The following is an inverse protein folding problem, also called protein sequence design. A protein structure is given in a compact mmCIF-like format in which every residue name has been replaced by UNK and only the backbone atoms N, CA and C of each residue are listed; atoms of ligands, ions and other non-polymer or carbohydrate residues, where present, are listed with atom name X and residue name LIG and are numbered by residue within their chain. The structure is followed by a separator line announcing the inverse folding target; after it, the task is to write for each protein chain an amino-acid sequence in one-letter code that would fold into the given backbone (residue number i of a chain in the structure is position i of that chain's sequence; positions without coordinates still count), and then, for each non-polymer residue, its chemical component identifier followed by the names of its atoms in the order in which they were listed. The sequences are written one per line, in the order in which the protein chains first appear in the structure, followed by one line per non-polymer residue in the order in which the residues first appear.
data_IF_384147110562
#
_entry.id   IF_384147110562
#
_cell.length_a   1.000
_cell.length_b   1.000
_cell.length_c   1.000
_cell.angle_alpha   90.00
_cell.angle_beta   90.00
_cell.angle_gamma   90.00
#
_symmetry.space_group_name_H-M   'P 1'
#
loop_
_entity.id
_entity.type
_entity.pdbx_description
1 polymer ?
#
# COMPACT_ATOMS: atom_id res chain seq x y z
N UNK A 1 1.23 -0.78 -41.79
CA UNK A 1 0.81 0.17 -40.88
C UNK A 1 -0.26 -1.22 -40.15
N UNK A 2 -0.45 -2.41 -40.86
CA UNK A 2 -1.12 -3.51 -40.34
C UNK A 2 -0.32 -4.55 -39.05
N UNK A 3 1.26 -4.72 -39.48
CA UNK A 3 1.80 -5.17 -38.06
C UNK A 3 1.56 -4.43 -36.56
N UNK A 4 2.01 -3.33 -36.63
CA UNK A 4 2.01 -2.31 -35.70
C UNK A 4 0.22 -2.28 -34.56
N UNK A 5 -0.30 -2.70 -35.55
CA UNK A 5 -2.17 -2.40 -35.17
C UNK A 5 -2.05 -3.77 -34.58
N UNK A 6 -1.70 -4.95 -35.30
CA UNK A 6 -1.78 -6.29 -34.47
C UNK A 6 -1.37 -6.67 -33.05
N UNK A 7 0.10 -5.98 -32.81
CA UNK A 7 0.56 -6.40 -31.93
C UNK A 7 0.79 -5.31 -31.08
N UNK A 8 0.17 -4.08 -30.75
CA UNK A 8 -0.80 -3.33 -29.98
C UNK A 8 -2.36 -4.23 -29.57
N UNK A 9 -2.73 -4.78 -30.36
CA UNK A 9 -3.63 -5.36 -29.94
C UNK A 9 -2.96 -6.73 -28.91
N UNK A 10 -2.12 -7.52 -29.16
CA UNK A 10 -2.03 -8.62 -28.29
C UNK A 10 -1.79 -7.82 -27.23
N UNK A 11 -0.76 -7.09 -27.49
CA UNK A 11 -0.27 -6.42 -25.41
C UNK A 11 -1.49 -5.97 -24.82
N UNK A 12 -2.47 -5.01 -25.35
CA UNK A 12 -3.32 -4.63 -24.46
C UNK A 12 -4.04 -6.48 -24.10
N UNK A 13 -4.29 -7.39 -24.54
CA UNK A 13 -5.02 -8.20 -24.39
C UNK A 13 -4.90 -9.07 -23.62
N UNK A 14 -2.98 -9.30 -23.19
CA UNK A 14 -2.42 -9.76 -22.57
C UNK A 14 -2.79 -9.11 -21.14
N UNK A 15 -2.52 -7.65 -21.08
CA UNK A 15 -2.11 -7.01 -19.82
C UNK A 15 -3.83 -6.71 -19.85
N UNK A 16 -4.83 -6.99 -20.35
CA UNK A 16 -6.36 -6.88 -19.79
C UNK A 16 -6.27 -8.20 -19.02
N UNK A 17 -5.76 -9.60 -19.75
CA UNK A 17 -5.82 -10.76 -18.62
C UNK A 17 -5.15 -10.88 -17.58
N UNK A 18 -4.32 -10.09 -17.53
CA UNK A 18 -3.80 -9.96 -16.12
C UNK A 18 -4.24 -9.18 -15.65
N UNK A 19 -4.56 -8.44 -15.81
CA UNK A 19 -5.48 -7.52 -14.87
C UNK A 19 -6.78 -7.65 -14.09
N UNK A 20 -7.12 -8.95 -14.89
CA UNK A 20 -8.91 -9.18 -14.94
C UNK A 20 -8.19 -10.75 -13.47
N UNK A 21 -6.97 -11.46 -13.73
CA UNK A 21 -6.73 -12.35 -13.08
C UNK A 21 -6.55 -11.98 -11.60
N UNK A 22 -5.59 -10.61 -11.62
CA UNK A 22 -5.29 -10.22 -10.17
C UNK A 22 -6.72 -9.95 -9.71
N UNK A 23 -7.77 -8.93 -10.06
CA UNK A 23 -9.08 -8.15 -9.92
C UNK A 23 -9.74 -9.58 -9.50
N UNK A 24 -9.64 -10.92 -9.75
CA UNK A 24 -10.60 -12.37 -9.39
C UNK A 24 -9.80 -12.75 -8.64
N UNK A 25 -8.84 -13.11 -8.26
CA UNK A 25 -7.78 -13.09 -7.31
C UNK A 25 -7.99 -12.31 -5.70
N UNK A 26 -8.34 -11.04 -5.93
CA UNK A 26 -8.12 -10.38 -4.78
C UNK A 26 -9.96 -10.27 -4.46
N UNK A 27 -10.85 -10.66 -5.16
CA UNK A 27 -12.26 -10.88 -5.13
C UNK A 27 -12.33 -12.39 -4.49
N UNK A 28 -11.51 -13.47 -4.86
CA UNK A 28 -11.77 -14.61 -4.34
C UNK A 28 -11.03 -14.43 -3.02
N UNK A 29 -10.33 -13.42 -2.61
CA UNK A 29 -9.17 -13.26 -1.22
C UNK A 29 -10.57 -12.52 0.02
N UNK A 30 -11.51 -11.64 -1.10
CA UNK A 30 -11.99 -11.25 -0.36
C UNK A 30 -13.31 -11.75 0.57
N UNK A 31 -14.05 -12.63 -0.45
CA UNK A 31 -15.01 -13.69 -0.26
C UNK A 31 -14.59 -14.26 0.87
N UNK A 32 -13.21 -15.19 0.41
CA UNK A 32 -12.64 -16.45 2.03
C UNK A 32 -12.35 -15.62 3.50
N UNK A 33 -11.67 -14.38 2.88
CA UNK A 33 -11.83 -13.69 4.61
C UNK A 33 -13.29 -13.15 5.20
N UNK A 34 -14.72 -13.16 4.01
CA UNK A 34 -15.80 -13.02 4.53
C UNK A 34 -16.26 -13.99 5.36
N UNK A 35 -15.87 -15.40 4.30
CA UNK A 35 -16.52 -16.13 5.40
C UNK A 35 -15.75 -17.06 6.24
N UNK A 36 -14.43 -16.46 6.21
CA UNK A 36 -13.62 -17.46 7.62
C UNK A 36 -13.72 -15.96 9.29
N UNK A 37 -14.17 -15.29 8.40
CA UNK A 37 -14.10 -13.89 9.82
C UNK A 37 -13.12 -13.01 10.22
N UNK A 38 -12.08 -13.20 8.74
CA UNK A 38 -10.39 -12.65 8.31
C UNK A 38 -11.06 -11.64 8.08
N UNK A 39 -10.49 -10.20 8.89
CA UNK A 39 -10.79 -8.95 8.32
C UNK A 39 -9.75 -8.74 7.32
N UNK A 40 -10.26 -8.52 5.84
CA UNK A 40 -9.88 -8.23 4.54
C UNK A 40 -10.18 -7.09 3.90
N UNK A 41 -9.81 -6.03 3.80
CA UNK A 41 -10.70 -4.92 3.08
C UNK A 41 -9.98 -4.58 1.89
N UNK A 42 -10.40 -5.28 0.60
CA UNK A 42 -9.65 -4.68 -0.82
C UNK A 42 -10.99 -3.85 -1.76
N UNK A 43 -10.75 -3.02 -2.23
CA UNK A 43 -12.22 -2.34 -3.05
C UNK A 43 -11.98 -2.50 -4.55
N UNK A 44 -10.06 -2.93 -5.04
CA UNK A 44 -9.38 -2.74 -6.36
C UNK A 44 -9.71 -3.70 -6.99
N UNK A 45 -10.04 -4.51 -6.79
CA UNK A 45 -10.66 -6.09 -7.58
C UNK A 45 -11.33 -5.96 -8.23
N UNK A 46 -12.67 -4.88 -8.59
CA UNK A 46 -13.63 -4.61 -9.25
C UNK A 46 -12.82 -3.71 -10.25
N UNK A 47 -12.49 -2.98 -9.96
CA UNK A 47 -11.70 -2.00 -11.12
C UNK A 47 -10.62 -2.28 -12.02
N UNK A 48 -10.18 -3.17 -11.02
CA UNK A 48 -9.02 -4.22 -11.98
C UNK A 48 -9.93 -5.14 -13.22
N UNK A 49 -11.08 -5.69 -12.48
CA UNK A 49 -11.69 -7.29 -13.37
C UNK A 49 -12.23 -5.98 -14.76
N UNK A 50 -13.09 -4.47 -14.31
CA UNK A 50 -13.33 -3.64 -15.06
C UNK A 50 -12.37 -3.10 -15.92
N UNK A 51 -11.30 -2.38 -15.44
CA UNK A 51 -10.41 -2.11 -16.31
C UNK A 51 -9.72 -3.18 -16.94
N UNK A 52 -9.67 -4.00 -16.41
CA UNK A 52 -8.73 -5.45 -17.70
C UNK A 52 -9.83 -5.42 -18.66
N UNK A 53 -10.99 -5.53 -17.89
CA UNK A 53 -12.09 -6.13 -19.33
C UNK A 53 -12.17 -5.11 -20.72
N UNK A 54 -12.13 -3.37 -20.52
CA UNK A 54 -12.31 -2.51 -21.01
C UNK A 54 -10.57 -2.68 -21.76
N UNK A 55 -9.35 -2.54 -21.24
CA UNK A 55 -8.49 -3.08 -21.89
C UNK A 55 -8.49 -4.49 -22.82
N UNK A 56 -8.99 -5.06 -22.62
CA UNK A 56 -8.88 -6.40 -23.29
C UNK A 56 -9.79 -5.77 -24.98
N UNK A 57 -10.89 -5.15 -24.53
CA UNK A 57 -11.49 -4.36 -25.92
C UNK A 57 -10.74 -3.56 -26.76
N UNK A 58 -9.47 -3.11 -26.49
CA UNK A 58 -8.78 -2.39 -26.92
C UNK A 58 -9.04 -0.59 -26.70
N UNK A 59 -9.53 -0.71 -25.40
CA UNK A 59 -9.48 0.85 -25.12
C UNK A 59 -8.33 1.69 -24.90
N UNK A 60 -7.85 2.40 -25.32
CA UNK A 60 -6.68 2.89 -25.35
C UNK A 60 -6.87 4.40 -24.12
N UNK A 61 -7.87 4.60 -23.68
CA UNK A 61 -8.20 5.41 -22.96
C UNK A 61 -8.07 5.02 -21.58
N UNK A 62 -8.67 3.96 -21.06
CA UNK A 62 -8.47 3.05 -20.33
C UNK A 62 -6.98 2.61 -19.99
N UNK A 63 -6.26 2.01 -20.89
CA UNK A 63 -4.52 1.12 -21.26
C UNK A 63 -3.94 2.89 -20.05
N UNK A 64 -4.45 4.21 -20.62
CA UNK A 64 -3.96 5.15 -20.31
C UNK A 64 -4.22 5.74 -18.87
N UNK A 65 -5.29 5.16 -18.05
CA UNK A 65 -5.95 5.25 -17.07
C UNK A 65 -5.20 4.28 -16.00
N UNK A 66 -5.30 3.05 -16.55
CA UNK A 66 -3.95 2.00 -16.02
C UNK A 66 -2.65 2.45 -15.60
N UNK A 67 -2.16 2.39 -16.66
CA UNK A 67 -0.37 2.96 -16.87
C UNK A 67 -0.11 4.57 -15.72
N UNK A 68 -1.29 5.30 -16.04
CA UNK A 68 -0.85 6.33 -14.86
C UNK A 68 -1.34 5.80 -13.37
N UNK A 69 -1.97 4.74 -12.90
CA UNK A 69 -2.62 4.47 -11.99
C UNK A 69 -1.46 3.55 -11.68
N UNK A 70 -1.24 2.59 -12.49
CA UNK A 70 -0.05 1.66 -12.04
C UNK A 70 1.60 2.22 -12.04
N UNK A 71 1.81 3.68 -12.38
CA UNK A 71 3.22 4.21 -12.31
C UNK A 71 2.52 4.97 -10.72
N UNK A 72 1.70 5.34 -10.21
CA UNK A 72 1.41 5.73 -9.80
C UNK A 72 1.86 5.12 -8.02
N UNK A 73 1.02 3.68 -8.11
CA UNK A 73 0.92 3.00 -6.99
C UNK A 73 2.61 2.77 -6.91
N UNK A 74 3.24 1.96 -8.21
CA UNK A 74 4.44 1.74 -8.23
C UNK A 74 5.71 2.59 -7.40
N UNK A 75 5.41 3.67 -7.75
CA UNK A 75 6.31 4.89 -7.39
C UNK A 75 5.69 4.80 -5.73
N UNK A 76 4.52 4.99 -5.48
CA UNK A 76 4.22 5.24 -3.97
C UNK A 76 4.88 3.68 -2.96
N UNK A 77 4.54 2.90 -3.65
CA UNK A 77 5.42 1.55 -3.37
C UNK A 77 6.97 1.57 -2.91
N UNK A 78 7.34 1.50 -4.09
CA UNK A 78 8.90 1.86 -3.92
C UNK A 78 9.28 2.97 -2.81
N UNK A 79 8.67 4.62 -2.40
CA UNK A 79 9.05 4.99 -1.72
C UNK A 79 8.63 4.74 -0.21
N UNK A 80 7.80 3.95 -0.38
CA UNK A 80 7.06 3.39 1.04
C UNK A 80 8.38 2.44 1.31
N UNK A 81 8.55 1.13 1.15
CA UNK A 81 9.88 0.55 1.06
C UNK A 81 11.33 1.45 1.39
N UNK A 82 11.19 2.80 0.87
CA UNK A 82 12.43 3.61 0.97
C UNK A 82 12.44 4.19 2.42
N UNK A 83 10.92 4.98 2.49
CA UNK A 83 11.10 5.44 4.56
C UNK A 83 10.29 4.42 5.42
N UNK A 84 10.18 3.30 5.13
CA UNK A 84 10.00 2.63 6.15
C UNK A 84 11.03 2.36 7.20
N UNK A 85 12.02 2.12 7.23
CA UNK A 85 12.87 2.43 8.33
C UNK A 85 12.41 3.89 9.85
N UNK A 86 12.50 4.36 8.76
CA UNK A 86 11.93 5.82 9.96
C UNK A 86 10.68 5.54 10.06
N UNK A 87 9.87 5.29 9.55
CA UNK A 87 8.46 4.60 10.21
C UNK A 87 7.77 3.60 11.53
N UNK A 88 8.46 3.01 10.95
CA UNK A 88 8.92 1.28 11.84
C UNK A 88 10.35 1.37 12.43
N UNK A 89 10.85 0.95 13.49
CA UNK A 89 12.17 0.40 13.81
C UNK A 89 12.36 -0.84 13.08
N UNK A 90 13.99 -0.76 12.62
CA UNK A 90 13.97 -1.67 11.65
C UNK A 90 14.28 -3.18 13.03
N UNK A 91 14.53 -2.71 14.57
CA UNK A 91 14.68 -3.67 15.27
C UNK A 91 13.06 -4.82 15.72
N UNK A 92 12.46 -3.91 15.88
CA UNK A 92 11.03 -4.36 15.45
C UNK A 92 10.33 -5.22 14.58
N UNK A 93 10.91 -4.82 13.16
CA UNK A 93 10.90 -5.37 12.04
C UNK A 93 11.80 -7.27 11.71
N UNK A 94 13.22 -6.91 12.31
CA UNK A 94 13.76 -7.62 12.43
C UNK A 94 13.42 -8.97 13.83
N UNK A 95 12.31 -8.69 14.75
CA UNK A 95 12.11 -9.24 15.97
C UNK A 95 10.98 -10.08 15.51
N UNK A 96 9.78 -10.06 14.37
CA UNK A 96 8.94 -10.03 13.66
C UNK A 96 9.44 -11.08 13.23
N UNK A 97 10.07 -10.71 12.14
CA UNK A 97 10.61 -11.62 11.44
C UNK A 97 11.35 -12.89 11.48
N UNK A 98 12.07 -12.95 13.17
CA UNK A 98 12.70 -13.99 13.87
C UNK A 98 11.31 -14.75 14.70
N UNK A 99 10.27 -13.95 14.98
CA UNK A 99 9.13 -14.48 15.30
C UNK A 99 8.35 -15.50 13.97
N UNK A 100 7.98 -14.79 13.27
CA UNK A 100 7.43 -15.04 12.10
C UNK A 100 7.63 -14.81 11.22
N UNK A 101 8.53 -15.76 10.35
CA UNK A 101 9.28 -15.80 9.46
C UNK A 101 8.82 -16.10 8.13
N UNK A 102 7.68 -16.74 8.04
CA UNK A 102 6.98 -17.63 6.99
C UNK A 102 6.10 -16.51 6.70
N UNK A 103 5.38 -15.90 7.78
CA UNK A 103 4.38 -14.54 7.25
C UNK A 103 5.10 -12.83 6.79
N UNK A 104 6.30 -12.92 7.56
CA UNK A 104 6.81 -12.02 6.61
C UNK A 104 7.77 -11.73 5.34
N UNK A 105 7.94 -13.21 5.46
CA UNK A 105 8.04 -13.59 4.38
C UNK A 105 6.97 -13.91 2.88
N UNK A 106 6.54 -14.27 3.33
CA UNK A 106 4.94 -14.14 2.37
C UNK A 106 4.92 -12.85 2.18
N UNK A 107 4.51 -12.14 3.28
CA UNK A 107 4.16 -10.71 2.89
C UNK A 107 5.18 -9.95 2.18
N UNK A 108 6.60 -10.10 1.80
CA UNK A 108 7.40 -9.76 1.43
C UNK A 108 7.58 -10.18 -0.25
N UNK A 109 7.00 -11.31 -0.12
CA UNK A 109 7.24 -11.64 -1.36
C UNK A 109 5.87 -11.27 -2.17
N UNK A 110 4.91 -11.44 -1.77
CA UNK A 110 3.40 -10.76 -2.08
C UNK A 110 3.29 -9.31 -2.64
N UNK A 111 4.26 -8.32 -1.73
CA UNK A 111 4.72 -7.06 -2.19
C UNK A 111 5.27 -6.82 -3.09
N UNK A 112 7.00 -7.74 -3.65
CA UNK A 112 7.72 -7.67 -4.18
C UNK A 112 6.92 -8.17 -5.64
N UNK A 113 6.14 -8.94 -5.80
CA UNK A 113 5.10 -9.69 -6.81
C UNK A 113 4.57 -8.76 -7.10
N UNK A 114 3.58 -8.02 -6.39
CA UNK A 114 3.14 -6.50 -6.70
C UNK A 114 3.46 -5.16 -7.78
N UNK A 115 4.72 -4.80 -7.19
CA UNK A 115 5.35 -3.56 -7.62
C UNK A 115 6.21 -4.74 -8.44
N UNK A 116 6.45 -5.79 -9.15
CA UNK A 116 6.91 -6.53 -10.04
C UNK A 116 5.80 -6.49 -11.60
N UNK A 117 4.54 -6.78 -11.09
CA UNK A 117 3.62 -6.71 -11.52
C UNK A 117 3.48 -5.62 -12.47
N UNK A 118 3.11 -4.33 -11.34
CA UNK A 118 3.38 -3.02 -11.63
C UNK A 118 4.20 -2.54 -12.56
N UNK A 119 5.38 -3.18 -12.29
CA UNK A 119 6.45 -2.23 -13.46
C UNK A 119 6.05 -2.91 -14.55
N UNK A 120 5.75 -4.44 -14.59
CA UNK A 120 5.38 -4.74 -16.18
C UNK A 120 4.41 -4.34 -16.40
N UNK A 121 3.40 -4.09 -16.02
CA UNK A 121 2.23 -3.11 -16.72
C UNK A 121 2.85 -1.52 -17.57
N UNK A 122 2.90 -0.93 -16.46
CA UNK A 122 3.68 0.24 -16.72
C UNK A 122 4.85 0.26 -18.04
N UNK A 123 5.59 -0.90 -18.04
CA UNK A 123 6.23 -1.11 -19.66
C UNK A 123 5.27 -1.63 -20.82
N UNK A 124 4.88 -2.55 -20.42
CA UNK A 124 3.32 -3.08 -21.33
C UNK A 124 2.95 -2.02 -22.36
N UNK A 125 2.35 -1.10 -21.49
CA UNK A 125 1.19 0.31 -21.61
C UNK A 125 2.37 1.15 -22.38
N UNK A 126 3.33 1.05 -21.61
CA UNK A 126 4.29 1.97 -22.25
C UNK A 126 5.06 1.71 -23.71
N UNK A 127 4.98 0.75 -23.94
CA UNK A 127 5.52 -0.06 -25.57
C UNK A 127 5.00 0.99 -26.46
N UNK A 128 6.62 1.21 -27.44
CA UNK A 128 5.91 2.19 -28.52
C UNK A 128 4.84 1.45 -29.45
N UNK A 129 4.33 0.31 -29.83
CA UNK A 129 3.23 -0.33 -30.09
C UNK A 129 2.29 0.46 -29.57
N UNK A 130 2.14 0.35 -28.88
CA UNK A 130 1.05 0.94 -27.52
C UNK A 130 0.63 2.36 -27.59
N UNK A 131 1.69 3.13 -27.95
CA UNK A 131 2.07 4.82 -27.82
C UNK A 131 1.66 4.91 -29.20
N UNK A 132 2.47 4.36 -30.17
CA UNK A 132 2.02 4.80 -31.64
C UNK A 132 0.31 4.68 -32.08
N UNK A 133 -0.27 3.72 -31.49
CA UNK A 133 -1.37 3.52 -31.66
C UNK A 133 -2.75 4.59 -31.01
N UNK A 134 -1.74 4.60 -29.73
CA UNK A 134 -2.88 6.19 -29.21
C UNK A 134 -2.23 7.30 -29.74
N UNK A 135 -1.29 7.74 -30.67
CA UNK A 135 -0.99 9.04 -31.36
C UNK A 135 -1.41 8.75 -32.75
N UNK A 136 -1.56 7.86 -32.99
CA UNK A 136 -2.37 7.44 -34.66
C UNK A 136 -3.77 7.90 -34.19
N UNK A 137 -4.59 7.74 -33.05
CA UNK A 137 -5.74 7.85 -32.55
C UNK A 137 -6.21 9.52 -31.76
N UNK A 138 -4.88 10.25 -32.23
CA UNK A 138 -4.90 11.58 -32.11
C UNK A 138 -5.12 11.95 -30.65
N UNK A 139 -4.77 10.58 -29.47
CA UNK A 139 -4.27 10.89 -28.15
C UNK A 139 -3.40 11.48 -27.61
N UNK A 140 -3.12 12.23 -27.12
CA UNK A 140 -1.98 12.91 -26.37
C UNK A 140 -1.30 11.73 -25.98
N UNK A 141 0.00 12.01 -25.59
CA UNK A 141 1.01 11.04 -24.49
C UNK A 141 1.63 11.86 -23.33
N UNK A 142 0.14 11.25 -21.87
CA UNK A 142 0.41 11.70 -20.92
C UNK A 142 2.27 11.77 -20.40
N UNK A 143 2.39 12.49 -19.70
CA UNK A 143 3.86 12.37 -19.05
C UNK A 143 4.39 11.81 -17.40
N UNK A 144 4.27 10.53 -17.69
CA UNK A 144 4.61 9.49 -16.53
C UNK A 144 5.66 10.06 -15.42
N UNK A 145 5.85 11.10 -15.23
CA UNK A 145 6.32 12.18 -14.49
C UNK A 145 5.59 12.15 -13.43
N UNK A 146 4.76 13.19 -13.60
CA UNK A 146 3.54 13.46 -12.89
C UNK A 146 3.22 12.38 -11.30
N UNK A 147 2.54 11.30 -12.04
CA UNK A 147 1.96 10.47 -11.43
C UNK A 147 3.31 9.54 -10.50
N UNK A 148 4.55 9.54 -10.78
CA UNK A 148 5.37 9.34 -10.19
C UNK A 148 5.65 9.79 -9.13
N UNK A 149 6.17 11.40 -9.15
CA UNK A 149 6.27 12.39 -8.35
C UNK A 149 4.80 12.40 -6.93
N UNK A 150 3.64 12.23 -7.97
CA UNK A 150 2.61 12.11 -6.91
C UNK A 150 2.64 10.79 -5.92
N UNK A 151 2.68 9.66 -6.29
CA UNK A 151 3.14 8.56 -5.61
C UNK A 151 4.29 8.87 -4.53
N UNK A 152 5.17 8.76 -5.18
CA UNK A 152 6.36 8.98 -4.39
C UNK A 152 6.06 10.55 -2.97
N UNK A 153 5.46 11.50 -3.41
CA UNK A 153 5.26 12.72 -2.47
C UNK A 153 4.51 12.34 -1.50
N UNK A 154 3.23 11.63 -2.11
CA UNK A 154 2.22 11.28 -0.88
C UNK A 154 2.91 10.27 -0.13
N UNK A 155 3.59 9.56 -0.41
CA UNK A 155 4.16 8.31 0.73
C UNK A 155 5.53 9.47 1.61
N UNK A 156 5.65 9.91 0.93
CA UNK A 156 6.69 10.72 1.70
C UNK A 156 5.90 11.89 2.71
N UNK A 157 4.88 12.41 2.37
CA UNK A 157 3.94 13.31 2.91
C UNK A 157 3.64 12.86 4.37
N UNK A 158 2.91 11.41 3.86
CA UNK A 158 2.04 10.60 4.80
C UNK A 158 3.41 9.79 6.24
N UNK A 159 4.15 9.71 5.66
CA UNK A 159 5.67 9.34 6.58
C UNK A 159 5.92 10.52 7.22
N UNK A 160 6.08 11.35 6.79
CA UNK A 160 6.45 12.63 7.84
C UNK A 160 5.45 12.80 8.75
N UNK A 161 3.87 13.08 8.89
CA UNK A 161 2.90 12.54 9.13
C UNK A 161 3.28 11.86 10.09
N UNK A 162 3.13 10.90 9.93
CA UNK A 162 3.36 9.35 11.14
C UNK A 162 4.28 9.57 11.75
N UNK A 163 5.79 10.05 11.40
CA UNK A 163 6.77 10.50 12.32
C UNK A 163 7.00 11.69 13.00
N UNK A 164 6.35 12.84 13.17
CA UNK A 164 5.77 13.51 13.98
C UNK A 164 4.65 13.17 14.95
N UNK A 165 3.65 12.34 14.31
CA UNK A 165 2.81 11.93 15.57
C UNK A 165 3.70 11.14 16.14
N UNK A 166 4.16 10.20 15.96
CA UNK A 166 4.89 9.18 16.76
C UNK A 166 5.83 9.94 17.82
N UNK A 167 6.52 11.16 17.67
CA UNK A 167 6.85 12.11 18.33
C UNK A 167 6.34 13.44 19.06
N UNK A 168 4.94 12.94 18.79
CA UNK A 168 3.97 13.96 19.68
C UNK A 168 4.04 13.69 21.26
N UNK A 169 3.79 14.47 22.11
CA UNK A 169 3.38 14.49 23.92
C UNK A 169 2.46 13.41 23.49
N UNK A 170 1.41 13.08 23.04
CA UNK A 170 0.60 12.54 23.72
C UNK A 170 0.90 10.98 23.12
N UNK A 171 1.55 10.51 22.44
CA UNK A 171 2.65 9.42 22.28
C UNK A 171 3.57 9.09 22.71
N UNK A 172 4.07 10.12 23.47
CA UNK A 172 5.29 9.93 24.57
C UNK A 172 4.59 9.15 25.54
N UNK A 173 3.02 10.30 25.96
CA UNK A 173 2.61 9.58 27.26
C UNK A 173 2.09 8.20 27.15
N UNK A 174 1.62 7.82 25.86
CA UNK A 174 1.29 6.47 25.41
C UNK A 174 2.41 5.44 25.95
N UNK A 175 3.59 5.82 25.65
CA UNK A 175 4.47 4.98 25.43
C UNK A 175 4.82 5.09 27.01
N UNK A 176 4.94 5.47 27.60
CA UNK A 176 5.14 6.56 29.18
C UNK A 176 4.22 5.08 30.07
N UNK A 177 2.70 4.92 29.69
CA UNK A 177 1.53 4.36 30.08
C UNK A 177 2.05 2.62 30.16
N UNK A 178 2.36 2.24 28.91
CA UNK A 178 2.98 1.07 28.38
C UNK A 178 4.16 0.60 28.89
N UNK A 179 5.29 1.58 29.07
CA UNK A 179 6.49 0.74 30.20
C UNK A 179 5.92 1.01 31.53
N UNK A 180 5.22 1.91 32.16
CA UNK A 180 4.53 1.53 33.45
C UNK A 180 3.90 0.00 33.37
N UNK A 181 3.10 -0.74 32.62
CA UNK A 181 2.86 -1.61 32.85
C UNK A 181 3.76 -3.11 32.54
N UNK A 182 4.39 -2.85 31.75
CA UNK A 182 5.73 -4.00 31.25
C UNK A 182 6.73 -3.86 31.74
N UNK A 183 7.38 -2.53 32.33
CA UNK A 183 8.33 -3.11 32.92
C UNK A 183 9.50 -2.18 32.12
N UNK A 184 11.01 -1.58 32.31
CA UNK A 184 12.02 -1.22 31.68
C UNK A 184 13.66 -2.16 30.21
N UNK A 185 12.11 -3.73 30.41
CA UNK A 185 12.86 -4.71 29.68
C UNK A 185 12.31 -4.75 28.32
N UNK A 186 11.65 -4.00 27.78
CA UNK A 186 10.86 -3.27 26.74
C UNK A 186 10.86 -2.60 25.62
N UNK A 187 11.03 -2.58 24.50
CA UNK A 187 11.44 -1.30 23.82
C UNK A 187 9.24 -0.78 23.11
N UNK A 188 9.08 0.37 23.37
CA UNK A 188 8.02 0.70 22.91
C UNK A 188 7.52 1.60 21.49
N UNK A 189 6.85 1.24 20.88
CA UNK A 189 6.14 1.81 19.67
C UNK A 189 4.87 2.21 19.49
N UNK A 190 4.35 3.58 18.74
CA UNK A 190 2.93 3.86 19.19
C UNK A 190 2.43 3.20 17.87
N UNK A 191 1.47 2.33 18.06
CA UNK A 191 0.77 2.10 16.22
C UNK A 191 -0.20 2.52 15.94
N UNK A 192 -1.01 2.85 16.97
CA UNK A 192 -2.34 3.59 16.56
C UNK A 192 -2.22 4.38 18.59
N UNK A 193 -3.15 5.88 17.61
CA UNK A 193 -3.77 6.54 18.66
C UNK A 193 -4.98 6.85 18.12
N UNK A 194 -6.06 6.99 19.08
CA UNK A 194 -6.97 7.85 18.94
C UNK A 194 -7.85 8.49 20.11
N UNK A 195 -7.85 9.79 19.34
CA UNK A 195 -8.08 10.90 19.87
C UNK A 195 -9.37 11.32 19.44
N UNK A 196 -10.06 11.38 20.60
CA UNK A 196 -11.58 12.00 20.97
C UNK A 196 -11.95 12.95 21.30
N UNK A 197 -12.01 14.56 20.82
CA UNK A 197 -12.20 15.45 22.03
C UNK A 197 -13.49 16.30 22.20
N UNK A 198 -13.83 16.54 23.45
CA UNK A 198 -15.42 16.76 23.41
C UNK A 198 -15.46 18.12 24.61
N UNK A 199 -16.57 18.54 24.42
CA UNK A 199 -16.49 19.84 25.30
C UNK A 199 -16.16 19.07 26.59
N UNK A 200 -16.23 18.25 27.16
CA UNK A 200 -16.09 17.63 28.82
C UNK A 200 -14.57 17.43 28.77
N UNK A 201 -13.82 17.07 27.78
CA UNK A 201 -12.85 17.02 28.14
C UNK A 201 -11.77 15.82 26.54
N UNK A 202 -10.77 15.25 26.49
CA UNK A 202 -10.17 15.30 25.58
C UNK A 202 -9.99 13.42 25.77
N UNK A 203 -10.27 12.44 25.31
CA UNK A 203 -10.51 10.91 25.65
C UNK A 203 -9.18 10.52 24.29
N UNK A 204 -8.18 9.69 25.14
CA UNK A 204 -7.31 9.27 24.50
C UNK A 204 -7.04 7.72 24.81
N UNK A 205 -7.24 6.96 23.13
CA UNK A 205 -7.08 5.71 23.58
C UNK A 205 -5.85 4.80 22.27
N UNK A 206 -4.75 4.24 22.80
CA UNK A 206 -3.38 3.78 21.81
C UNK A 206 -3.91 2.39 22.12
N UNK A 207 -2.85 1.70 21.01
CA UNK A 207 -2.37 0.79 20.94
C UNK A 207 -0.67 1.12 20.81
N UNK A 208 -0.14 0.76 21.83
CA UNK A 208 1.48 0.76 22.05
C UNK A 208 1.96 -0.99 21.63
N UNK A 209 2.83 -1.05 20.53
CA UNK A 209 3.54 -2.47 20.40
C UNK A 209 4.77 -2.27 20.98
N UNK A 210 4.97 -3.27 22.29
CA UNK A 210 5.83 -3.28 23.22
C UNK A 210 6.45 -4.40 22.35
N UNK A 211 7.79 -4.71 22.51
CA UNK A 211 8.98 -5.99 22.08
C UNK A 211 10.17 -6.10 22.96
N UNK A 212 10.94 -7.65 23.11
CA UNK A 212 11.83 -7.59 23.57
C UNK A 212 12.48 -8.39 22.54
N UNK A 213 13.64 -9.43 22.56
CA UNK A 213 14.69 -10.19 21.67
C UNK A 213 13.37 -11.55 21.51
N UNK A 214 12.51 -12.02 22.16
CA UNK A 214 12.04 -13.10 22.39
C UNK A 214 10.36 -13.15 22.41
N UNK A 215 9.87 -12.02 22.17
CA UNK A 215 8.30 -11.47 22.49
C UNK A 215 7.96 -10.25 21.89
N UNK A 216 7.13 -9.94 21.32
CA UNK A 216 5.97 -9.13 20.48
C UNK A 216 4.41 -8.81 21.03
N UNK A 217 4.12 -7.82 21.82
CA UNK A 217 3.18 -7.26 22.55
C UNK A 217 2.57 -6.39 22.48
N UNK A 218 0.88 -6.20 22.35
CA UNK A 218 -0.01 -5.23 22.21
C UNK A 218 -0.33 -4.64 23.35
N UNK A 219 0.18 -3.45 23.76
CA UNK A 219 -0.88 -2.93 24.85
C UNK A 219 -1.68 -1.81 24.69
N UNK A 220 -2.92 -2.24 24.72
CA UNK A 220 -3.31 -1.10 24.66
C UNK A 220 -3.76 0.01 26.10
N UNK A 221 -3.60 1.40 25.74
CA UNK A 221 -3.32 2.09 27.08
C UNK A 221 -4.61 3.33 26.60
N UNK A 222 -5.14 3.91 27.59
CA UNK A 222 -6.49 5.04 27.69
C UNK A 222 -6.27 5.57 28.63
N UNK A 223 -6.70 7.08 28.54
CA UNK A 223 -6.56 8.16 29.28
C UNK A 223 -7.96 9.27 29.10
N UNK A 224 -8.23 9.86 29.83
CA UNK A 224 -8.76 11.18 30.00
C UNK A 224 -8.47 11.67 30.38
N UNK A 225 -7.99 13.71 29.59
CA UNK A 225 -7.28 14.57 30.01
C UNK A 225 -8.62 15.63 29.96
N UNK A 226 -9.15 16.13 31.50
CA UNK A 226 -9.72 17.12 31.64
C UNK A 226 -9.54 18.32 31.43
N UNK A 227 -10.26 19.13 30.51
CA UNK A 227 -10.02 20.57 30.82
C UNK A 227 -9.93 21.46 32.19
#
# INVERSE_FOLDING_TARGET
MSETVISSQAILRRVGQVLMALGLLDVAVLVYGAVTGASWSSGLGFFAIAAGFFVMRGSLRVASVVRWAATFVASAGVALVGVWPWVQPLDLTLTLARLNPWTVTVAAAVSAALLAVLFWLVRQLGSAPVLLARTAAGRPVRRMRIPMLLGAGLTAGLAAIAITFAASATAVKARDMAAAQLGSGWRYHVTALNIRSTPQGTSVRGIVTAWSATEVRNVAVKWDERR
#
